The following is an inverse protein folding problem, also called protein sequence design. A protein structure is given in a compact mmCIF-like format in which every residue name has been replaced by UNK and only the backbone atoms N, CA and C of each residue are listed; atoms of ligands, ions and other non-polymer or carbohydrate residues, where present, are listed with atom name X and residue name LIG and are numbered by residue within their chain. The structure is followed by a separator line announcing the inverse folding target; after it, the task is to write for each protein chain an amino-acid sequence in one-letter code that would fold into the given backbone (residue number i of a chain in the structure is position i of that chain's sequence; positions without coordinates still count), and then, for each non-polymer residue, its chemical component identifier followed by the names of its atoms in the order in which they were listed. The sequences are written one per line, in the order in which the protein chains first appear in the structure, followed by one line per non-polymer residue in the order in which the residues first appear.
data_IF_689947735961
#
_entry.id   IF_689947735961
#
_cell.length_a   1.000
_cell.length_b   1.000
_cell.length_c   1.000
_cell.angle_alpha   90.00
_cell.angle_beta   90.00
_cell.angle_gamma   90.00
#
_symmetry.space_group_name_H-M   'P 1'
#
loop_
_entity.id
_entity.type
_entity.pdbx_description
1 polymer ?
#
# COMPACT_ATOMS: atom_id res chain seq x y z
N UNK A 1 -15.92 -8.77 5.29
CA UNK A 1 -15.36 -8.65 4.50
C UNK A 1 -15.65 -8.28 3.13
N UNK A 2 -16.57 -8.10 2.97
CA UNK A 2 -16.53 -7.56 1.33
C UNK A 2 -16.88 -6.22 1.13
N UNK A 3 -16.80 -5.56 2.67
CA UNK A 3 -17.50 -3.75 2.65
C UNK A 3 -16.37 -2.95 1.80
N UNK A 4 -15.18 -3.21 1.62
CA UNK A 4 -14.23 -2.97 1.26
C UNK A 4 -14.48 -2.49 -0.07
N UNK A 5 -14.58 -3.83 -1.34
CA UNK A 5 -14.52 -3.83 -2.41
C UNK A 5 -16.53 -2.85 -2.41
N UNK A 6 -17.21 -2.79 -1.87
CA UNK A 6 -18.09 -1.82 -2.12
C UNK A 6 -18.31 -0.52 -2.16
N UNK A 7 -17.81 -0.29 -1.07
CA UNK A 7 -17.32 1.42 -0.90
C UNK A 7 -16.21 1.63 -1.99
N UNK A 8 -15.13 0.83 -3.00
CA UNK A 8 -14.51 1.21 -3.81
C UNK A 8 -15.25 1.48 -5.15
N UNK A 9 -16.53 0.64 -5.33
CA UNK A 9 -17.25 0.99 -6.14
C UNK A 9 -17.96 2.14 -6.40
N UNK A 10 -18.39 2.35 -5.26
CA UNK A 10 -18.64 3.85 -5.08
C UNK A 10 -17.71 5.21 -5.83
N UNK A 11 -16.89 5.11 -4.70
CA UNK A 11 -15.76 5.97 -4.84
C UNK A 11 -15.44 6.14 -6.57
N UNK A 12 -14.82 4.73 -7.02
CA UNK A 12 -14.56 4.52 -8.54
C UNK A 12 -15.34 5.66 -8.99
N UNK A 13 -16.49 5.38 -9.04
CA UNK A 13 -17.37 5.61 -10.22
C UNK A 13 -17.35 7.54 -10.48
N UNK A 14 -17.29 7.85 -9.18
CA UNK A 14 -16.72 9.20 -9.59
C UNK A 14 -15.94 9.83 -9.96
N UNK A 15 -14.35 9.29 -10.15
CA UNK A 15 -13.48 9.52 -10.59
C UNK A 15 -12.92 9.18 -12.01
N UNK A 16 -13.69 8.32 -12.53
CA UNK A 16 -13.46 7.78 -13.73
C UNK A 16 -13.46 8.73 -15.00
N UNK A 17 -14.15 9.85 -15.01
CA UNK A 17 -13.93 10.60 -15.99
C UNK A 17 -12.95 11.88 -16.45
N UNK A 18 -12.01 11.49 -15.69
CA UNK A 18 -11.14 12.35 -15.39
C UNK A 18 -9.73 12.30 -16.47
N UNK A 19 -9.45 11.01 -16.97
CA UNK A 19 -8.63 11.19 -17.45
C UNK A 19 -8.09 9.74 -17.86
N UNK A 20 -7.24 9.40 -18.53
CA UNK A 20 -7.26 8.61 -19.36
C UNK A 20 -5.71 6.99 -18.78
N UNK A 21 -6.08 7.32 -17.12
CA UNK A 21 -4.98 6.55 -16.64
C UNK A 21 -5.31 4.84 -16.89
N UNK A 22 -6.71 4.90 -17.07
CA UNK A 22 -6.92 3.25 -17.68
C UNK A 22 -6.71 2.16 -16.65
N UNK A 23 -6.65 2.73 -15.45
CA UNK A 23 -6.55 1.63 -14.25
C UNK A 23 -8.34 1.55 -14.11
N UNK A 24 -8.71 0.21 -14.36
CA UNK A 24 -9.93 -0.55 -13.78
C UNK A 24 -10.25 -0.88 -12.54
N UNK A 25 -11.44 -0.23 -12.06
CA UNK A 25 -11.59 -0.88 -10.78
C UNK A 25 -11.39 -2.23 -10.14
N UNK A 26 -11.97 -3.12 -11.05
CA UNK A 26 -10.58 -4.08 -10.86
C UNK A 26 -9.88 -4.40 -10.38
N UNK A 27 -8.78 -4.07 -11.40
CA UNK A 27 -7.42 -3.97 -11.31
C UNK A 27 -7.00 -3.52 -10.17
N UNK A 28 -7.23 -2.17 -9.08
CA UNK A 28 -7.44 -1.33 -8.32
C UNK A 28 -7.79 -2.31 -7.25
N UNK A 29 -8.97 -3.19 -6.94
CA UNK A 29 -9.70 -4.00 -5.89
C UNK A 29 -8.23 -5.27 -5.89
N UNK A 30 -8.27 -5.93 -6.87
CA UNK A 30 -7.03 -6.39 -7.10
C UNK A 30 -5.88 -6.51 -6.37
N UNK A 31 -5.29 -5.88 -6.54
CA UNK A 31 -3.87 -4.71 -6.15
C UNK A 31 -4.12 -4.41 -4.51
N UNK A 32 -5.40 -4.53 -4.11
CA UNK A 32 -5.53 -3.74 -2.51
C UNK A 32 -5.64 -5.28 -1.95
N UNK A 33 -6.83 -6.38 -2.78
CA UNK A 33 -7.05 -7.54 -2.18
C UNK A 33 -5.95 -8.56 -1.57
N UNK A 34 -5.21 -8.43 -2.58
CA UNK A 34 -4.06 -8.84 -3.06
C UNK A 34 -3.03 -8.71 -1.70
N UNK A 35 -2.67 -7.07 -1.49
CA UNK A 35 -1.63 -6.47 -0.77
C UNK A 35 -2.18 -7.06 0.70
N UNK A 36 -3.60 -7.57 1.08
CA UNK A 36 -4.01 -7.45 2.49
C UNK A 36 -4.00 -8.68 2.22
N UNK A 37 -4.23 -9.65 1.78
CA UNK A 37 -3.54 -11.21 1.80
C UNK A 37 -2.49 -11.65 2.00
N UNK A 38 -1.22 -11.03 1.61
CA UNK A 38 0.36 -11.35 2.32
C UNK A 38 0.09 -10.40 4.02
N UNK A 39 -0.44 -10.08 4.09
CA UNK A 39 0.00 -9.11 5.51
C UNK A 39 0.79 -10.30 6.31
N UNK A 40 1.72 -10.23 7.40
CA UNK A 40 1.80 -11.01 8.31
C UNK A 40 1.74 -10.47 9.74
N UNK A 41 1.44 -10.86 10.98
CA UNK A 41 1.05 -10.24 12.47
C UNK A 41 3.29 -9.84 12.33
N UNK A 42 2.92 -9.20 13.37
CA UNK A 42 4.76 -8.76 13.73
C UNK A 42 4.98 -9.38 14.99
N UNK A 43 3.90 -8.65 15.95
CA UNK A 43 4.10 -8.53 17.46
C UNK A 43 2.65 -9.27 17.92
N UNK A 44 1.41 -9.33 17.28
CA UNK A 44 0.30 -9.39 17.81
C UNK A 44 -0.73 -8.50 17.71
N UNK A 45 0.10 -6.81 17.57
CA UNK A 45 -0.38 -5.86 17.44
C UNK A 45 -1.05 -5.50 16.23
N UNK A 46 -0.39 -5.74 15.34
CA UNK A 46 -0.24 -4.90 13.79
C UNK A 46 0.32 -5.88 12.58
N UNK A 47 -0.29 -5.81 11.65
CA UNK A 47 1.14 -6.55 10.66
C UNK A 47 1.60 -5.67 9.26
N UNK A 48 2.23 -6.18 8.69
CA UNK A 48 2.86 -5.65 7.62
C UNK A 48 2.59 -6.41 6.32
N UNK A 49 3.45 -6.37 5.10
CA UNK A 49 3.28 -7.05 4.00
C UNK A 49 5.38 -7.16 4.14
N UNK A 50 5.77 -8.35 3.82
CA UNK A 50 7.42 -8.25 3.69
C UNK A 50 7.60 -7.89 2.66
N UNK A 51 6.57 -7.76 1.42
CA UNK A 51 7.89 -6.80 0.43
C UNK A 51 7.17 -5.63 0.28
N UNK A 52 8.29 -4.59 -0.34
CA UNK A 52 7.97 -3.47 -0.37
C UNK A 52 6.86 -3.05 -1.50
N UNK A 53 6.41 -2.22 -1.58
CA UNK A 53 5.07 -1.63 -2.26
C UNK A 53 6.17 -1.67 -3.72
N UNK A 54 5.25 -2.59 -4.87
CA UNK A 54 5.78 -2.26 -6.07
C UNK A 54 5.65 -0.69 -6.77
N UNK A 55 6.47 -0.71 -8.09
CA UNK A 55 5.56 0.54 -8.81
C UNK A 55 4.62 0.09 -9.26
N UNK A 56 3.67 -1.25 -9.64
CA UNK A 56 2.94 -1.35 -10.16
C UNK A 56 1.67 -1.18 -8.91
N UNK A 57 2.10 -1.48 -7.98
CA UNK A 57 0.76 -0.97 -6.62
C UNK A 57 1.22 0.32 -6.65
N UNK A 58 1.91 1.08 -6.52
CA UNK A 58 1.88 2.35 -6.64
C UNK A 58 1.00 3.29 -7.48
N UNK A 59 1.30 2.77 -8.70
CA UNK A 59 1.03 3.60 -10.17
C UNK A 59 -0.78 3.20 -9.80
N UNK A 60 -1.37 1.47 -9.55
CA UNK A 60 -2.34 1.42 -9.40
C UNK A 60 -2.80 2.23 -8.51
N UNK A 61 -2.77 2.70 -7.31
CA UNK A 61 -3.55 2.96 -6.08
C UNK A 61 -3.23 4.51 -6.21
N UNK A 62 -2.24 4.97 -6.38
CA UNK A 62 -2.21 6.86 -6.48
C UNK A 62 -2.41 6.93 -8.22
N UNK A 63 -2.57 6.06 -9.54
CA UNK A 63 -2.42 6.94 -10.22
C UNK A 63 -1.50 7.45 -11.30
N UNK A 64 -0.27 7.80 -10.42
CA UNK A 64 0.95 8.26 -10.61
C UNK A 64 2.21 7.39 -11.37
N UNK A 65 2.34 7.84 -12.83
CA UNK A 65 3.54 6.86 -12.96
C UNK A 65 4.56 7.72 -13.25
N UNK A 66 5.78 6.81 -11.67
CA UNK A 66 6.90 7.46 -11.34
C UNK A 66 8.09 7.74 -12.37
N UNK A 67 8.58 6.14 -13.25
CA UNK A 67 8.75 6.29 -14.11
C UNK A 67 8.87 4.83 -15.15
N UNK A 68 10.06 4.87 -16.42
CA UNK A 68 9.51 3.25 -17.16
C UNK A 68 9.38 2.54 -16.03
N UNK A 69 9.75 1.91 -15.17
CA UNK A 69 9.02 0.70 -14.28
C UNK A 69 7.35 0.85 -13.78
N UNK A 70 6.88 1.93 -14.49
CA UNK A 70 5.71 1.80 -12.95
C UNK A 70 4.84 0.91 -13.37
N UNK A 71 4.81 -0.31 -14.46
CA UNK A 71 4.16 -1.38 -14.33
C UNK A 71 4.67 -1.97 -13.62
N UNK A 72 6.39 -2.16 -13.19
CA UNK A 72 6.69 -3.29 -13.04
C UNK A 72 6.32 -4.15 -11.36
N UNK A 73 5.73 -5.57 -11.39
CA UNK A 73 5.05 -5.45 -10.21
C UNK A 73 6.37 -6.32 -9.32
N UNK A 74 7.80 -6.45 -9.87
CA UNK A 74 8.51 -7.19 -8.86
C UNK A 74 9.78 -6.07 -8.29
N UNK A 75 9.45 -4.45 -9.16
CA UNK A 75 10.40 -3.46 -8.80
C UNK A 75 9.72 -3.18 -7.91
N UNK A 76 10.81 -2.46 -6.38
CA UNK A 76 10.06 -1.61 -5.09
C UNK A 76 10.11 -0.32 -5.78
N UNK A 77 9.04 0.51 -5.22
CA UNK A 77 8.89 2.04 -5.64
C UNK A 77 9.46 2.65 -5.01
N UNK A 78 10.47 3.09 -5.87
CA UNK A 78 11.65 3.88 -4.82
C UNK A 78 11.32 5.86 -4.92
N UNK A 79 10.45 5.91 -3.85
CA UNK A 79 9.63 7.18 -4.24
C UNK A 79 10.08 8.51 -2.58
N UNK A 80 9.35 9.47 -2.63
CA UNK A 80 10.02 10.37 -1.35
C UNK A 80 8.63 10.04 -0.64
N UNK A 81 9.19 10.51 0.60
CA UNK A 81 8.32 10.32 1.60
C UNK A 81 6.69 10.99 1.55
N UNK A 82 6.67 11.84 0.94
CA UNK A 82 5.45 13.09 0.21
C UNK A 82 4.26 11.60 -0.68
N UNK A 83 5.48 11.35 -1.42
CA UNK A 83 4.94 10.32 -2.45
C UNK A 83 3.98 9.31 -1.08
N UNK A 84 5.20 8.62 -0.49
CA UNK A 84 4.73 7.29 0.38
C UNK A 84 3.26 7.90 1.39
N UNK A 85 3.64 8.93 2.04
CA UNK A 85 2.13 9.33 1.98
C UNK A 85 1.00 9.77 1.12
N UNK A 86 1.15 10.11 -0.15
CA UNK A 86 0.30 9.93 -0.77
C UNK A 86 -0.13 8.64 -1.06
N UNK A 87 0.42 7.57 -1.33
CA UNK A 87 -0.08 6.27 -1.30
C UNK A 87 -0.61 5.96 -0.38
N UNK A 88 -0.17 6.16 1.23
CA UNK A 88 -1.36 5.52 2.13
C UNK A 88 -2.31 6.59 2.12
N UNK A 89 -2.53 7.57 1.78
CA UNK A 89 -3.68 8.70 1.73
C UNK A 89 -5.09 7.74 0.56
N UNK A 90 -3.81 7.37 -0.23
CA UNK A 90 -5.20 6.78 -1.52
C UNK A 90 -6.03 5.62 -1.08
N UNK A 91 -4.73 4.64 -0.39
CA UNK A 91 -5.47 3.94 0.07
C UNK A 91 -6.24 3.46 0.74
N UNK A 92 -6.45 4.68 1.66
CA UNK A 92 -7.39 4.60 3.02
C UNK A 92 -8.67 4.96 2.32
N UNK A 93 -8.35 6.42 1.27
CA UNK A 93 -9.68 6.81 0.55
C UNK A 93 -10.19 5.20 -0.16
N UNK A 94 -9.74 5.11 -0.73
CA UNK A 94 -10.26 3.59 -1.62
C UNK A 94 -11.05 2.70 -0.37
N UNK A 95 -10.48 2.47 0.91
CA UNK A 95 -10.58 1.36 1.87
C UNK A 95 -12.13 2.16 2.65
N UNK A 96 -11.77 3.56 2.79
CA UNK A 96 -13.43 4.48 3.09
C UNK A 96 -13.00 4.63 4.69
N UNK A 97 -11.66 3.85 5.12
CA UNK A 97 -11.35 4.49 6.52
C UNK A 97 -9.46 4.40 6.59
N UNK A 98 -9.42 5.19 7.76
CA UNK A 98 -7.96 5.29 8.01
C UNK A 98 -7.19 3.93 8.32
N UNK A 99 -7.05 2.97 7.70
CA UNK A 99 -6.62 1.32 7.94
C UNK A 99 -5.13 1.73 8.15
N UNK A 100 -4.66 1.84 7.07
CA UNK A 100 -3.24 1.48 6.77
C UNK A 100 -2.50 2.98 7.33
N UNK A 101 -1.06 2.58 7.32
CA UNK A 101 -0.16 3.90 8.02
C UNK A 101 1.08 3.57 7.54
N UNK A 102 2.07 4.43 7.13
CA UNK A 102 3.73 3.72 7.86
C UNK A 102 4.02 3.84 8.49
N UNK A 103 4.97 2.68 8.74
CA UNK A 103 5.82 1.92 10.14
C UNK A 103 6.56 3.36 10.32
N UNK A 104 7.21 3.11 11.28
CA UNK A 104 8.05 3.90 11.83
C UNK A 104 9.43 3.24 11.76
N UNK A 105 10.43 3.62 11.46
CA UNK A 105 11.95 3.30 11.24
C UNK A 105 12.19 1.92 12.69
N UNK A 106 11.69 2.03 13.83
CA UNK A 106 11.72 1.36 14.78
C UNK A 106 10.69 0.06 14.35
N UNK A 107 9.93 0.07 13.85
CA UNK A 107 9.11 -0.84 13.57
C UNK A 107 9.21 -1.81 12.25
N UNK A 108 10.29 -0.93 11.32
CA UNK A 108 10.68 -1.20 10.06
C UNK A 108 11.49 -2.51 10.66
N UNK A 109 12.45 -2.10 11.87
CA UNK A 109 13.87 -3.13 11.92
C UNK A 109 13.02 -3.98 12.58
N UNK A 110 11.81 -4.05 13.73
CA UNK A 110 11.20 -5.24 14.59
C UNK A 110 10.77 -6.09 13.64
N UNK A 111 10.12 -5.55 12.31
CA UNK A 111 9.48 -6.24 11.35
C UNK A 111 10.59 -7.22 10.76
N UNK A 112 11.51 -6.88 10.60
CA UNK A 112 12.47 -7.90 9.99
C UNK A 112 13.14 -8.45 10.30
N UNK A 113 13.35 -8.00 11.64
CA UNK A 113 13.57 -9.19 12.85
C UNK A 113 12.52 -10.29 13.07
N UNK A 114 11.04 -9.94 13.24
CA UNK A 114 10.12 -10.87 12.82
C UNK A 114 9.78 -11.85 11.80
N UNK A 115 9.32 -11.38 10.89
CA UNK A 115 8.79 -11.56 9.58
C UNK A 115 9.88 -11.61 7.75
N UNK A 116 11.25 -10.52 9.04
CA UNK A 116 12.15 -10.83 7.33
C UNK A 116 11.53 -9.98 6.53
N UNK A 117 11.42 -8.58 6.40
CA UNK A 117 11.23 -8.20 5.12
C UNK A 117 12.07 -7.76 4.08
N UNK A 118 11.79 -7.66 2.72
CA UNK A 118 12.25 -7.63 1.51
C UNK A 118 12.88 -6.24 1.21
N UNK A 119 13.44 -5.98 0.08
CA UNK A 119 13.68 -4.53 0.03
C UNK A 119 15.57 -3.98 0.65
N UNK A 120 15.46 -2.86 0.59
CA UNK A 120 16.25 -2.10 0.61
C UNK A 120 16.34 -1.03 1.61
N UNK A 121 16.38 -1.82 3.26
CA UNK A 121 16.41 -1.15 4.54
C UNK A 121 17.25 0.01 4.82
N UNK A 122 18.21 0.05 3.78
CA UNK A 122 19.23 1.42 4.14
C UNK A 122 18.53 2.81 3.48
N UNK A 123 17.56 2.50 2.92
CA UNK A 123 17.15 3.85 2.16
C UNK A 123 15.82 3.95 3.12
N UNK A 124 15.88 4.11 4.35
CA UNK A 124 15.18 4.34 5.31
C UNK A 124 14.96 6.12 5.59
N UNK A 125 14.93 6.81 4.77
CA UNK A 125 15.59 7.99 5.04
C UNK A 125 13.76 8.92 4.16
N UNK A 126 13.77 10.04 5.10
CA UNK A 126 12.75 10.89 5.05
C UNK A 126 12.91 11.76 4.00
N UNK A 127 13.97 11.97 3.91
CA UNK A 127 14.53 12.99 2.55
C UNK A 127 14.74 12.36 1.54
N UNK A 128 15.17 11.27 0.70
CA UNK A 128 15.07 10.59 -0.26
C UNK A 128 14.67 9.62 -0.73
N UNK A 129 14.39 9.61 -1.92
CA UNK A 129 13.57 8.48 -2.19
C UNK A 129 13.88 6.98 -1.65
N UNK A 130 12.81 6.31 -1.35
CA UNK A 130 13.28 4.53 -0.92
C UNK A 130 11.99 4.01 -0.91
N UNK A 131 12.28 2.99 -0.82
CA UNK A 131 11.22 1.88 -0.90
C UNK A 131 10.41 1.97 -0.09
N UNK A 132 9.31 1.29 0.33
CA UNK A 132 8.57 1.26 1.70
C UNK A 132 7.54 0.41 1.79
N UNK A 133 6.76 0.54 3.20
CA UNK A 133 6.08 -0.80 3.42
C UNK A 133 4.96 0.04 4.11
N UNK A 134 3.80 -0.48 3.99
CA UNK A 134 2.61 -0.46 4.76
C UNK A 134 2.09 -1.65 6.01
N UNK A 135 1.88 -0.82 7.01
CA UNK A 135 1.58 -1.76 8.24
C UNK A 135 0.04 -1.23 8.07
N UNK A 136 -1.00 -1.93 9.10
CA UNK A 136 -2.12 -2.08 9.72
C UNK A 136 -2.50 -2.63 11.14
N UNK A 137 -2.99 -2.14 11.70
CA UNK A 137 -3.73 -2.74 13.18
C UNK A 137 -4.15 -4.29 13.35
N UNK A 138 -3.66 -4.54 13.96
CA UNK A 138 -4.52 -6.19 14.18
C UNK A 138 -6.04 -5.72 14.19
N UNK A 139 -6.51 -4.90 15.05
CA UNK A 139 -7.86 -4.91 15.12
C UNK A 139 -8.50 -4.07 13.84
N UNK A 140 -7.64 -2.97 13.31
CA UNK A 140 -8.21 -2.78 11.97
C UNK A 140 -8.51 -3.66 10.72
N UNK A 141 -6.89 -4.62 10.86
CA UNK A 141 -7.12 -5.82 9.58
C UNK A 141 -8.19 -6.68 9.87
N UNK A 142 -8.57 -7.17 11.05
CA UNK A 142 -10.24 -7.70 11.60
C UNK A 142 -11.47 -7.02 11.43
N UNK A 143 -11.29 -5.57 11.15
CA UNK A 143 -12.45 -4.97 10.75
C UNK A 143 -12.63 -5.42 9.64
N UNK A 144 -11.48 -5.21 8.47
CA UNK A 144 -11.43 -5.21 7.08
C UNK A 144 -11.82 -6.64 6.27
N UNK A 145 -11.60 -7.51 7.20
CA UNK A 145 -11.43 -9.20 6.84
C UNK A 145 -12.83 -9.33 7.45
N UNK A 146 -13.54 -9.10 7.89
CA UNK A 146 -14.39 -9.76 8.40
C UNK A 146 -15.72 -9.14 7.65
#
# INVERSE_FOLDING_TARGET
MKKILVLMVAVFAMSMTANAQKISEEERNNVITNHIGRMKPVDGSWLITPEPISYYEFWVVTGKKKHDAHTSVSKAAKVTLADQQSFVLALNQEAGRPYFSLPTRAEIQLAHKKVGLHGDLSQLSTATAGCFWIKISKKMFKELTE
#
